data_IF_680952273108
#
_entry.id   IF_680952273108
#
_cell.length_a   1.000
_cell.length_b   1.000
_cell.length_c   1.000
_cell.angle_alpha   90.00
_cell.angle_beta   90.00
_cell.angle_gamma   90.00
#
_symmetry.space_group_name_H-M   'P 1'
#
loop_
_entity.id
_entity.type
_entity.pdbx_description
1 polymer ?
#
# COMPACT_ATOMS: atom_id res chain seq x y z
N UNK A 1 15.33 -9.91 -49.67
CA UNK A 1 15.97 -8.95 -48.72
C UNK A 1 14.53 -9.18 -47.30
N UNK A 2 14.65 -9.67 -46.82
CA UNK A 2 14.28 -9.64 -44.71
C UNK A 2 14.53 -8.67 -44.13
N UNK A 3 13.37 -7.72 -43.82
CA UNK A 3 13.47 -6.55 -43.06
C UNK A 3 12.73 -7.46 -41.85
N UNK A 4 13.72 -7.51 -40.48
CA UNK A 4 13.23 -7.83 -39.30
C UNK A 4 12.61 -6.40 -38.69
N UNK A 5 11.35 -5.85 -38.23
CA UNK A 5 11.04 -4.90 -37.50
C UNK A 5 11.27 -5.05 -36.10
N UNK A 6 11.71 -4.55 -35.70
CA UNK A 6 12.07 -4.74 -33.94
C UNK A 6 11.02 -3.45 -33.02
N UNK A 7 10.21 -3.73 -32.72
CA UNK A 7 8.56 -2.78 -32.09
C UNK A 7 9.31 -2.94 -30.84
N UNK A 8 9.85 -1.98 -29.96
CA UNK A 8 10.33 -1.77 -28.54
C UNK A 8 8.98 -1.21 -27.90
N UNK A 9 8.24 -1.44 -27.53
CA UNK A 9 7.17 -1.65 -26.93
C UNK A 9 7.31 -0.50 -25.48
N UNK A 10 6.95 0.45 -25.58
CA UNK A 10 7.58 1.95 -24.00
C UNK A 10 6.61 2.19 -23.04
N UNK A 11 5.14 2.02 -23.99
CA UNK A 11 4.19 2.03 -22.77
C UNK A 11 4.26 0.97 -21.27
N UNK A 12 4.55 1.54 -20.35
CA UNK A 12 4.32 1.18 -18.55
C UNK A 12 3.05 0.54 -18.46
N UNK A 13 2.98 -0.54 -18.74
CA UNK A 13 1.63 -1.16 -18.37
C UNK A 13 1.29 -1.29 -16.93
N UNK A 14 0.39 0.04 -16.81
CA UNK A 14 -0.18 0.09 -15.45
C UNK A 14 -0.92 -0.99 -14.59
N UNK A 15 0.02 -1.46 -13.42
CA UNK A 15 -0.97 -2.08 -12.85
C UNK A 15 -2.05 -1.64 -11.97
N UNK A 16 -3.68 -2.35 -12.64
CA UNK A 16 -4.74 -2.06 -11.41
C UNK A 16 -4.93 -2.57 -10.11
N UNK A 17 -4.89 -2.02 -9.62
CA UNK A 17 -4.87 -2.09 -7.92
C UNK A 17 -6.27 -2.86 -7.77
N UNK A 18 -6.35 -3.92 -6.83
CA UNK A 18 -7.39 -5.03 -6.39
C UNK A 18 -7.23 -4.71 -4.77
N UNK A 19 -8.28 -5.08 -3.89
CA UNK A 19 -8.49 -5.76 -2.95
C UNK A 19 -6.96 -6.70 -2.38
N UNK A 20 -6.63 -7.52 -3.17
CA UNK A 20 -5.70 -8.26 -2.99
C UNK A 20 -4.19 -7.91 -3.54
N UNK A 21 -4.42 -6.63 -4.09
CA UNK A 21 -2.88 -6.07 -4.07
C UNK A 21 -2.18 -5.85 -2.43
N UNK A 22 -1.03 -5.97 -2.78
CA UNK A 22 -0.09 -5.96 -1.03
C UNK A 22 0.19 -4.57 -0.76
N UNK A 23 0.78 -4.28 0.22
CA UNK A 23 0.65 -2.82 1.43
C UNK A 23 1.80 -2.50 0.30
N UNK A 24 2.81 -3.34 -0.11
CA UNK A 24 4.45 -3.16 -0.58
C UNK A 24 3.63 -2.90 -2.10
N UNK A 25 2.99 -3.11 -3.00
CA UNK A 25 2.16 -2.56 -4.24
C UNK A 25 2.12 -1.17 -4.04
N UNK A 26 1.53 -1.13 -3.09
CA UNK A 26 0.75 0.36 -2.82
C UNK A 26 2.02 1.16 -2.54
N UNK A 27 2.55 1.05 -1.72
CA UNK A 27 3.77 2.50 -1.05
C UNK A 27 5.00 2.11 -2.01
N UNK A 28 4.85 1.40 -2.33
CA UNK A 28 6.18 1.71 -4.20
C UNK A 28 5.90 3.00 -4.47
N UNK A 29 4.93 3.12 -5.16
CA UNK A 29 4.35 3.79 -5.64
C UNK A 29 3.88 5.36 -4.84
N UNK A 30 4.61 6.39 -5.54
CA UNK A 30 4.81 7.62 -4.82
C UNK A 30 2.93 8.16 -4.31
N UNK A 31 2.09 7.74 -5.22
CA UNK A 31 0.72 8.13 -5.40
C UNK A 31 0.23 7.43 -4.24
N UNK A 32 0.47 6.03 -4.48
CA UNK A 32 -0.50 5.08 -3.19
C UNK A 32 0.53 5.57 -2.42
N UNK A 33 1.21 5.69 -1.55
CA UNK A 33 1.86 6.56 -0.49
C UNK A 33 1.11 7.10 0.49
N UNK A 34 0.51 8.27 -0.27
CA UNK A 34 -0.09 9.95 -0.30
C UNK A 34 -1.63 9.08 -0.39
N UNK A 35 -2.47 8.10 -0.87
CA UNK A 35 -3.90 7.89 -0.49
C UNK A 35 -4.04 7.43 0.55
N UNK A 36 -3.10 6.40 1.26
CA UNK A 36 -2.95 5.31 2.25
C UNK A 36 -2.44 6.23 3.43
N UNK A 37 -1.68 7.05 3.57
CA UNK A 37 -1.50 7.98 4.57
C UNK A 37 -2.52 8.88 4.76
N UNK A 38 -3.17 9.33 3.78
CA UNK A 38 -4.48 10.56 3.87
C UNK A 38 -5.66 9.70 4.63
N UNK A 39 -6.07 8.29 3.84
CA UNK A 39 -6.67 7.42 4.56
C UNK A 39 -6.21 7.09 6.47
N UNK A 40 -5.32 6.63 6.45
CA UNK A 40 -4.51 6.45 7.42
C UNK A 40 -4.58 7.51 8.52
N UNK A 41 -4.51 8.78 8.35
CA UNK A 41 -4.49 10.13 8.86
C UNK A 41 -6.03 10.42 9.63
N UNK A 42 -7.33 10.12 8.77
CA UNK A 42 -8.58 10.05 9.00
C UNK A 42 -8.94 9.28 9.91
N UNK A 43 -8.05 7.92 10.17
CA UNK A 43 -8.47 7.18 11.17
C UNK A 43 -7.96 7.78 12.64
N UNK A 44 -9.37 7.67 13.48
CA UNK A 44 -8.88 7.72 14.66
C UNK A 44 -9.44 7.07 15.57
N UNK A 45 -8.23 5.98 15.92
CA UNK A 45 -8.45 4.68 16.54
C UNK A 45 -8.07 5.44 18.58
N UNK A 46 -8.93 5.09 19.22
CA UNK A 46 -9.22 4.80 21.02
C UNK A 46 -8.49 3.33 21.30
N UNK A 47 -8.03 2.66 20.97
CA UNK A 47 -7.69 1.95 21.21
C UNK A 47 -5.83 1.51 20.87
N UNK A 48 -4.89 0.87 22.56
CA UNK A 48 -3.84 1.08 22.01
C UNK A 48 -2.88 0.12 21.04
N UNK A 49 -3.42 -1.02 20.78
CA UNK A 49 -2.45 -2.46 20.06
C UNK A 49 -3.17 -1.89 18.35
N UNK A 50 -4.21 -0.92 18.27
CA UNK A 50 -4.59 -0.06 16.67
C UNK A 50 -3.66 1.00 16.77
N UNK A 51 -3.20 1.79 17.70
CA UNK A 51 -2.23 2.95 17.44
C UNK A 51 -0.94 2.26 17.48
N UNK A 52 -0.15 1.18 17.42
CA UNK A 52 1.03 0.87 17.57
C UNK A 52 0.75 0.33 15.59
N UNK A 53 -0.20 -0.43 15.34
CA UNK A 53 -0.21 -0.74 14.32
C UNK A 53 -0.40 0.66 13.23
N UNK A 54 -1.05 1.54 13.27
CA UNK A 54 -1.35 2.55 12.68
C UNK A 54 0.11 3.39 12.70
N UNK A 55 1.03 3.45 13.57
CA UNK A 55 2.32 3.92 13.49
C UNK A 55 3.17 3.82 12.86
N UNK A 56 3.19 2.03 13.00
CA UNK A 56 4.16 1.18 12.11
C UNK A 56 3.92 1.22 10.67
N UNK A 57 2.46 1.73 10.30
CA UNK A 57 1.97 1.98 8.92
C UNK A 57 2.86 3.33 8.70
N UNK A 58 2.19 4.13 8.99
CA UNK A 58 2.58 5.80 9.01
C UNK A 58 4.49 5.95 8.77
N UNK A 59 4.72 5.01 9.87
CA UNK A 59 6.92 5.08 9.34
C UNK A 59 7.08 4.48 8.56
N UNK A 60 6.47 3.41 8.04
CA UNK A 60 6.50 2.53 6.53
C UNK A 60 5.88 3.78 5.17
N UNK A 61 5.36 4.62 5.28
CA UNK A 61 5.06 5.64 3.96
C UNK A 61 5.67 6.77 4.59
N UNK A 62 6.38 7.17 5.71
CA UNK A 62 7.05 8.56 5.54
C UNK A 62 8.88 7.83 5.31
N UNK A 63 9.11 6.40 5.67
CA UNK A 63 10.72 6.18 5.69
C UNK A 63 10.39 5.74 4.31
N UNK A 64 11.46 6.40 3.09
CA UNK A 64 11.76 5.33 2.24
C UNK A 64 13.26 4.27 2.36
N UNK A 65 13.65 4.38 3.63
CA UNK A 65 14.90 3.89 3.93
C UNK A 65 14.78 2.36 4.52
N UNK A 66 15.72 1.93 4.22
CA UNK A 66 15.81 0.87 4.60
C UNK A 66 16.33 1.10 6.34
N UNK A 67 16.06 1.56 7.21
CA UNK A 67 16.48 1.74 8.90
C UNK A 67 16.03 0.41 9.45
N UNK A 68 16.55 -0.42 9.40
CA UNK A 68 16.46 -1.94 10.49
C UNK A 68 16.94 -0.98 11.97
N UNK A 69 15.74 -0.78 12.42
CA UNK A 69 16.19 -0.76 14.23
C UNK A 69 16.00 -1.97 14.50
N UNK A 70 16.99 -2.38 15.06
CA UNK A 70 17.68 -3.51 15.63
C UNK A 70 16.45 -3.92 16.98
N UNK A 71 15.42 -4.75 16.71
CA UNK A 71 14.99 -6.18 17.21
C UNK A 71 14.06 -6.68 16.13
N UNK A 72 14.54 -8.17 16.17
CA UNK A 72 14.21 -8.89 14.98
C UNK A 72 12.94 -9.06 14.93
N UNK A 73 11.97 -9.34 15.89
CA UNK A 73 10.29 -9.25 16.09
C UNK A 73 9.94 -7.71 15.13
N UNK A 74 10.47 -6.68 15.28
CA UNK A 74 9.72 -5.68 14.41
C UNK A 74 10.12 -5.63 13.04
N UNK A 75 10.99 -6.50 12.63
CA UNK A 75 11.28 -6.63 11.24
C UNK A 75 10.84 -7.50 10.29
N UNK A 76 10.14 -8.23 11.20
CA UNK A 76 9.35 -9.42 10.67
C UNK A 76 7.68 -9.07 10.82
N UNK A 77 7.39 -8.79 11.56
CA UNK A 77 6.26 -7.75 11.87
C UNK A 77 6.11 -6.85 10.57
N UNK A 78 7.10 -6.17 10.05
CA UNK A 78 7.42 -5.01 9.20
C UNK A 78 7.00 -5.82 7.61
N UNK A 79 7.91 -6.72 7.69
CA UNK A 79 7.66 -7.43 5.92
C UNK A 79 6.56 -8.78 5.90
N UNK A 80 6.16 -8.46 7.23
CA UNK A 80 4.81 -9.39 6.98
C UNK A 80 3.24 -8.17 6.81
N UNK A 81 3.64 -7.24 7.20
CA UNK A 81 3.01 -6.20 6.85
C UNK A 81 2.47 -5.76 5.21
N UNK A 82 4.18 -5.70 5.09
CA UNK A 82 4.65 -5.29 3.48
C UNK A 82 3.76 -6.19 2.75
N UNK A 83 3.65 -7.56 2.90
CA UNK A 83 3.55 -8.62 1.91
C UNK A 83 1.77 -8.97 2.15
N UNK A 84 1.04 -8.37 3.14
CA UNK A 84 -0.62 -8.71 3.58
C UNK A 84 -0.98 -7.67 2.10
N UNK A 85 -2.62 -8.31 2.11
CA UNK A 85 -3.06 -7.63 1.33
C UNK A 85 -4.22 -6.43 1.72
N UNK A 86 -4.44 -5.71 1.01
CA UNK A 86 -5.30 -4.47 1.23
C UNK A 86 -6.66 -5.43 2.34
N UNK A 87 -6.92 -6.37 1.65
CA UNK A 87 -8.43 -6.46 2.39
C UNK A 87 -8.00 -6.87 3.81
N UNK A 88 -6.53 -7.64 3.94
CA UNK A 88 -6.58 -7.96 5.72
C UNK A 88 -6.81 -6.74 6.42
N UNK A 89 -6.60 -5.61 6.22
CA UNK A 89 -6.74 -4.41 7.19
C UNK A 89 -8.06 -4.60 7.64
N UNK A 90 -9.02 -5.19 6.88
CA UNK A 90 -10.44 -4.93 7.86
C UNK A 90 -10.65 -6.02 8.25
N UNK A 91 -9.52 -7.24 8.73
CA UNK A 91 -9.68 -7.94 9.41
C UNK A 91 -8.91 -7.73 10.47
N UNK A 92 -7.46 -7.74 10.25
CA UNK A 92 -6.77 -7.19 11.40
C UNK A 92 -6.85 -5.83 12.52
N UNK A 93 -7.60 -4.97 11.42
CA UNK A 93 -7.57 -3.20 12.36
C UNK A 93 -8.84 -3.66 13.21
N UNK A 94 -9.73 -4.69 13.68
CA UNK A 94 -10.75 -5.41 14.37
C UNK A 94 -11.87 -4.24 14.04
N UNK A 95 -12.22 -3.57 12.78
CA UNK A 95 -13.18 -2.92 12.10
C UNK A 95 -12.78 -1.47 12.08
N UNK A 96 -11.35 -1.27 12.88
CA UNK A 96 -11.33 0.29 12.01
C UNK A 96 -10.76 0.87 10.76
N UNK A 97 -10.85 -0.25 10.04
CA UNK A 97 -10.54 -0.35 8.60
C UNK A 97 -11.64 -1.08 8.36
N UNK A 98 -12.88 -0.15 7.05
CA UNK A 98 -13.64 -0.84 6.90
C UNK A 98 -13.93 -1.37 5.71
N UNK A 99 -14.31 -2.19 4.99
CA UNK A 99 -14.54 -2.64 3.42
C UNK A 99 -14.56 -1.46 2.46
N UNK A 100 -15.08 -0.63 2.88
CA UNK A 100 -15.71 0.85 2.07
C UNK A 100 -14.69 1.63 2.09
N UNK A 101 -13.62 1.59 2.70
CA UNK A 101 -12.51 2.40 3.21
C UNK A 101 -11.33 1.72 2.52
N UNK A 102 -11.43 0.50 2.52
CA UNK A 102 -10.64 -0.20 1.52
C UNK A 102 -11.28 -0.25 -0.07
N UNK A 103 -12.08 -0.29 -0.18
CA UNK A 103 -12.71 0.09 -1.51
C UNK A 103 -12.16 1.98 -1.99
N UNK A 104 -12.60 2.65 -1.30
CA UNK A 104 -12.06 4.26 -1.38
C UNK A 104 -10.36 3.73 -2.07
N UNK A 105 -9.77 3.17 -0.60
CA UNK A 105 -8.38 3.28 -1.13
C UNK A 105 -7.92 2.68 -2.52
N UNK A 106 -8.40 1.33 -3.36
CA UNK A 106 -8.39 0.55 -4.45
C UNK A 106 -8.88 1.46 -5.35
N UNK A 107 -10.06 2.45 -5.31
CA UNK A 107 -10.86 3.53 -5.84
C UNK A 107 -9.89 4.43 -6.49
N UNK A 108 -9.49 5.33 -5.40
CA UNK A 108 -8.54 6.81 -5.49
C UNK A 108 -7.28 5.92 -6.31
N UNK A 109 -6.73 4.96 -5.96
CA UNK A 109 -5.50 4.69 -6.71
C UNK A 109 -5.55 3.97 -8.28
N UNK A 110 -6.52 3.39 -8.85
CA UNK A 110 -7.26 3.37 -10.05
C UNK A 110 -7.87 4.70 -10.66
N UNK A 111 -8.54 5.38 -10.20
CA UNK A 111 -8.93 6.73 -10.77
C UNK A 111 -7.57 7.34 -11.25
N UNK A 112 -6.66 7.35 -10.95
CA UNK A 112 -5.36 7.89 -11.20
C UNK A 112 -4.64 7.43 -12.54
N UNK A 113 -4.88 5.87 -12.27
CA UNK A 113 -4.24 5.23 -13.75
C UNK A 113 -4.94 5.35 -14.93
N UNK A 114 -6.34 5.61 -14.74
CA UNK A 114 -7.45 6.24 -15.66
C UNK A 114 -7.25 7.75 -16.00
N UNK A 115 -6.53 8.80 -15.52
CA UNK A 115 -6.71 9.90 -15.74
C UNK A 115 -5.29 10.45 -16.06
N UNK A 116 -3.96 9.31 -16.82
CA UNK A 116 -3.11 9.36 -17.22
C UNK A 116 -2.51 9.09 -19.18
#
# INVERSE_FOLDING_TARGET
>A
MKTAIHITSTTSVQKEYTRNSTINDVITNQYGRQIIYNIIKRIKSDTNDTQDMLNILKKQLETNSQEISSSSQKDMMNAFLKNMPLRALTILSNGIFTEDMVNEVVDELNKRLVNL
#
